data_IF_022372926831
#
_entry.id   IF_022372926831
#
_cell.length_a   1.000
_cell.length_b   1.000
_cell.length_c   1.000
_cell.angle_alpha   90.00
_cell.angle_beta   90.00
_cell.angle_gamma   90.00
#
_symmetry.space_group_name_H-M   'P 1'
#
loop_
_entity.id
_entity.type
_entity.pdbx_description
1 polymer ?
#
# COMPACT_ATOMS: atom_id res chain seq x y z
N UNK A 1 0.87 23.18 -7.21
CA UNK A 1 0.49 23.26 -5.56
C UNK A 1 1.79 23.65 -5.22
N UNK A 2 1.81 24.58 -4.44
CA UNK A 2 2.81 25.12 -3.56
C UNK A 2 3.52 24.38 -2.66
N UNK A 3 4.41 24.55 -2.51
CA UNK A 3 5.56 23.20 -1.41
C UNK A 3 5.08 23.49 -0.27
N UNK A 4 4.23 24.99 0.14
CA UNK A 4 3.89 24.70 1.56
C UNK A 4 2.40 23.51 1.89
N UNK A 5 1.84 22.97 0.56
CA UNK A 5 0.45 22.17 0.58
C UNK A 5 1.57 20.90 0.88
N UNK A 6 2.80 20.48 -0.06
CA UNK A 6 3.52 18.87 0.37
C UNK A 6 3.72 18.60 1.40
N UNK A 7 4.12 19.81 2.70
CA UNK A 7 4.61 19.14 3.52
C UNK A 7 3.26 19.81 4.68
N UNK A 8 2.37 19.88 3.99
CA UNK A 8 0.80 19.78 4.94
C UNK A 8 0.67 18.08 5.10
N UNK A 9 0.45 17.29 3.49
CA UNK A 9 0.26 16.19 3.64
C UNK A 9 1.10 15.12 4.03
N UNK A 10 2.89 15.65 3.83
CA UNK A 10 3.90 14.44 4.72
C UNK A 10 3.26 14.29 6.30
N UNK A 11 3.19 16.04 6.34
CA UNK A 11 3.28 15.60 8.24
C UNK A 11 1.71 14.37 8.69
N UNK A 12 0.66 14.49 8.16
CA UNK A 12 -0.96 14.30 8.28
C UNK A 12 0.06 13.13 8.28
N UNK A 13 0.29 12.51 7.02
CA UNK A 13 0.10 10.82 6.75
C UNK A 13 1.35 10.26 7.67
N UNK A 14 2.49 10.89 7.91
CA UNK A 14 3.61 10.80 9.09
C UNK A 14 2.59 10.40 10.65
N UNK A 15 2.13 11.15 10.96
CA UNK A 15 0.99 11.24 12.17
C UNK A 15 0.33 10.05 11.88
N UNK A 16 -0.15 9.52 10.68
CA UNK A 16 -1.48 8.67 10.64
C UNK A 16 -0.68 7.46 10.89
N UNK A 17 0.35 6.72 10.47
CA UNK A 17 1.54 5.88 11.13
C UNK A 17 1.95 6.03 12.25
N UNK A 18 2.85 7.13 12.33
CA UNK A 18 4.09 7.47 13.72
C UNK A 18 3.21 8.43 14.53
N UNK A 19 2.28 9.07 14.54
CA UNK A 19 1.76 9.80 15.40
C UNK A 19 1.86 9.54 16.97
N UNK A 20 1.13 10.28 18.10
CA UNK A 20 1.83 10.17 19.43
C UNK A 20 1.28 8.84 19.75
N UNK A 21 1.88 7.61 20.31
CA UNK A 21 1.85 6.27 20.83
C UNK A 21 0.24 6.48 22.21
N UNK A 22 0.18 7.40 22.54
CA UNK A 22 -0.70 7.02 23.81
C UNK A 22 -2.29 7.53 23.28
N UNK A 23 -2.14 8.35 21.67
CA UNK A 23 -3.50 8.05 21.01
C UNK A 23 -3.75 7.23 20.39
N UNK A 24 -3.15 5.79 20.26
CA UNK A 24 -3.13 4.81 19.81
C UNK A 24 -3.57 3.45 19.96
N UNK A 25 -4.77 2.25 19.79
CA UNK A 25 -4.91 1.06 20.30
C UNK A 25 -4.57 0.27 19.38
N UNK A 26 -3.46 0.03 18.42
CA UNK A 26 -2.72 -0.60 17.11
C UNK A 26 -3.43 -1.74 17.11
N UNK A 27 -3.67 -2.45 17.78
CA UNK A 27 -4.75 -3.84 18.03
C UNK A 27 -6.11 -3.66 17.61
N UNK A 28 -6.40 -2.61 17.74
CA UNK A 28 -7.90 -2.56 17.41
C UNK A 28 -7.85 -2.45 15.74
N UNK A 29 -9.06 -3.18 14.82
CA UNK A 29 -9.08 -3.38 13.31
C UNK A 29 -9.18 -1.51 12.80
N UNK A 30 -9.72 -0.72 13.60
CA UNK A 30 -9.85 0.44 13.53
C UNK A 30 -9.36 1.41 14.66
N UNK A 31 -8.28 2.25 14.16
CA UNK A 31 -8.50 3.43 15.40
C UNK A 31 -8.87 4.14 14.43
N UNK A 32 -9.56 5.64 14.82
CA UNK A 32 -9.81 6.86 14.15
C UNK A 32 -9.39 8.04 15.41
N UNK A 33 -8.35 8.73 14.80
CA UNK A 33 -7.98 9.87 15.35
C UNK A 33 -8.46 11.19 14.99
N UNK A 34 -8.96 11.97 15.94
CA UNK A 34 -9.62 13.24 14.88
C UNK A 34 -8.59 14.35 15.95
N UNK A 35 -8.03 15.14 15.11
CA UNK A 35 -6.66 16.22 15.13
C UNK A 35 -7.81 17.31 15.65
N UNK A 36 -7.18 18.01 15.94
CA UNK A 36 -7.55 19.38 16.93
C UNK A 36 -8.06 20.57 15.81
N UNK A 37 -7.80 20.39 14.27
CA UNK A 37 -8.00 21.16 12.93
C UNK A 37 -9.17 20.54 12.28
N UNK A 38 -9.59 19.65 13.00
CA UNK A 38 -11.00 18.75 12.08
C UNK A 38 -10.67 17.82 11.31
N UNK A 39 -9.29 17.37 11.31
CA UNK A 39 -9.01 16.39 10.38
C UNK A 39 -8.78 14.85 10.81
N UNK A 40 -9.72 14.11 10.08
CA UNK A 40 -9.86 12.67 10.68
C UNK A 40 -8.59 11.47 10.14
N UNK A 41 -7.59 11.07 11.20
CA UNK A 41 -6.97 9.71 10.71
C UNK A 41 -7.32 8.70 10.99
N UNK A 42 -6.87 7.44 10.27
CA UNK A 42 -7.36 6.36 10.34
C UNK A 42 -6.42 5.42 10.32
N UNK A 43 -6.19 4.61 11.80
CA UNK A 43 -5.12 3.03 11.27
C UNK A 43 -6.25 1.53 11.32
N UNK A 44 -5.81 1.10 10.53
CA UNK A 44 -6.54 0.01 10.24
C UNK A 44 -5.00 -0.97 10.61
N UNK A 45 -5.67 -2.38 11.38
CA UNK A 45 -4.83 -3.64 11.70
C UNK A 45 -4.67 -4.13 10.51
N UNK A 46 -3.64 -4.94 9.73
CA UNK A 46 -4.20 -5.42 8.21
C UNK A 46 -4.48 -6.76 8.38
N UNK A 47 -4.32 -7.17 9.47
CA UNK A 47 -4.63 -8.64 9.39
C UNK A 47 -5.83 -9.40 9.04
N UNK A 48 -6.78 -8.62 9.52
CA UNK A 48 -8.21 -9.14 9.36
C UNK A 48 -8.77 -8.43 8.44
N UNK A 49 -8.26 -7.42 7.38
CA UNK A 49 -8.94 -6.17 6.47
C UNK A 49 -7.71 -5.95 5.48
N UNK A 50 -8.51 -6.05 4.34
CA UNK A 50 -7.75 -5.17 2.78
C UNK A 50 -8.01 -3.43 3.31
N UNK A 51 -7.09 -3.00 2.38
CA UNK A 51 -7.18 -1.19 2.38
C UNK A 51 -8.55 -0.93 2.39
N UNK A 52 -8.79 -1.38 1.13
CA UNK A 52 -10.35 -0.99 0.06
C UNK A 52 -11.38 -1.32 1.16
N UNK A 53 -11.44 -1.45 2.20
CA UNK A 53 -13.02 -1.81 2.96
C UNK A 53 -12.76 -0.30 4.31
N UNK A 54 -11.57 0.23 4.36
CA UNK A 54 -10.95 1.30 5.17
C UNK A 54 -11.05 2.49 3.86
N UNK A 55 -10.81 1.98 3.15
CA UNK A 55 -10.59 3.56 1.90
C UNK A 55 -12.09 4.17 2.14
N UNK A 56 -13.04 2.76 2.06
CA UNK A 56 -14.36 2.92 1.32
C UNK A 56 -15.45 3.62 2.66
N UNK A 57 -14.80 2.84 3.54
CA UNK A 57 -15.73 4.13 4.98
C UNK A 57 -15.13 5.54 4.97
N UNK A 58 -13.80 5.32 4.84
CA UNK A 58 -13.26 6.67 4.93
C UNK A 58 -14.06 8.15 3.64
N UNK A 59 -13.92 7.32 2.58
CA UNK A 59 -14.15 8.00 1.77
C UNK A 59 -16.14 8.05 1.55
N UNK A 60 -16.86 7.36 2.06
CA UNK A 60 -18.56 7.80 2.30
C UNK A 60 -18.55 8.75 3.79
N UNK A 61 -17.75 8.68 4.63
CA UNK A 61 -17.95 9.33 6.09
C UNK A 61 -17.50 11.04 5.31
N UNK A 62 -16.58 11.00 4.58
CA UNK A 62 -15.89 12.03 4.07
C UNK A 62 -16.86 13.07 3.41
N UNK A 63 -17.82 12.05 2.11
CA UNK A 63 -18.95 12.49 1.66
C UNK A 63 -19.97 12.96 2.41
N UNK A 64 -20.61 12.20 3.36
CA UNK A 64 -21.68 12.62 4.19
C UNK A 64 -21.69 13.38 5.22
N UNK A 65 -20.08 13.70 5.77
CA UNK A 65 -20.03 14.84 6.45
C UNK A 65 -20.12 16.28 5.80
N UNK A 66 -19.62 15.76 4.99
CA UNK A 66 -20.02 17.22 3.63
C UNK A 66 -21.10 17.82 3.41
N UNK A 67 -22.00 16.83 3.52
CA UNK A 67 -23.18 17.06 2.74
C UNK A 67 -24.31 17.36 4.07
N UNK A 68 -23.96 16.98 5.41
CA UNK A 68 -24.89 17.14 6.38
C UNK A 68 -24.06 16.99 8.27
N UNK A 69 -24.14 17.79 8.19
CA UNK A 69 -23.79 18.00 10.02
C UNK A 69 -25.01 17.40 10.93
N UNK A 70 -24.62 16.57 11.68
CA UNK A 70 -25.72 15.84 12.61
C UNK A 70 -25.67 17.16 13.93
N UNK A 71 -26.79 17.45 13.93
CA UNK A 71 -27.11 18.46 15.23
C UNK A 71 -28.05 18.10 16.15
N UNK A 72 -27.70 17.10 17.33
CA UNK A 72 -28.99 16.61 17.67
C UNK A 72 -29.31 17.40 18.96
N UNK A 73 -31.19 18.37 19.05
CA UNK A 73 -31.95 18.95 19.96
C UNK A 73 -32.00 18.35 20.73
N UNK A 74 -33.02 16.59 21.01
CA UNK A 74 -32.80 16.14 22.65
C UNK A 74 -32.17 14.83 22.47
N UNK A 75 -30.94 14.34 22.31
CA UNK A 75 -30.51 13.57 22.10
C UNK A 75 -29.60 13.33 23.70
N UNK A 76 -30.70 12.19 24.73
CA UNK A 76 -29.84 11.99 25.70
C UNK A 76 -28.58 10.98 25.37
N UNK A 77 -27.17 11.43 26.14
CA UNK A 77 -26.12 10.48 25.97
C UNK A 77 -26.16 10.00 27.24
N UNK A 78 -25.17 8.91 27.10
CA UNK A 78 -24.58 8.28 28.31
C UNK A 78 -23.31 8.94 28.31
N UNK A 79 -22.65 9.24 29.84
CA UNK A 79 -21.96 10.22 29.94
C UNK A 79 -20.57 8.89 29.39
N UNK A 80 -19.40 9.03 29.27
CA UNK A 80 -18.44 8.10 28.76
C UNK A 80 -17.61 7.76 30.49
N UNK A 81 -18.01 6.40 30.46
CA UNK A 81 -16.93 6.02 32.15
C UNK A 81 -15.62 5.57 31.62
N UNK A 82 -14.72 6.67 32.38
CA UNK A 82 -13.44 6.33 32.19
C UNK A 82 -12.61 4.75 32.70
N UNK A 83 -12.01 4.38 31.73
CA UNK A 83 -11.34 2.78 32.36
C UNK A 83 -10.18 2.90 32.97
N UNK A 84 -10.39 2.46 34.10
CA UNK A 84 -8.79 2.53 35.04
C UNK A 84 -8.46 1.51 34.95
N UNK A 85 -6.58 0.99 34.91
CA UNK A 85 -6.37 0.13 34.95
C UNK A 85 -5.20 0.18 36.43
N UNK A 86 -4.93 -0.77 36.80
CA UNK A 86 -4.49 -1.12 37.91
C UNK A 86 -2.68 -0.99 37.14
N UNK A 87 -1.94 -0.46 37.59
CA UNK A 87 -0.30 -0.51 37.46
C UNK A 87 0.62 -0.58 38.26
N UNK A 88 1.50 -1.84 37.74
CA UNK A 88 2.62 -2.52 38.49
C UNK A 88 3.78 -1.74 37.96
N UNK A 89 4.72 -1.63 38.69
CA UNK A 89 6.26 -1.35 38.51
C UNK A 89 6.31 -1.89 37.19
N UNK A 90 6.30 -2.95 37.08
CA UNK A 90 6.54 -3.77 35.60
C UNK A 90 5.77 -3.49 34.23
N UNK A 91 4.91 -2.64 34.69
CA UNK A 91 3.98 -2.24 33.40
C UNK A 91 4.66 -0.50 33.47
N UNK A 92 4.88 -0.08 34.11
CA UNK A 92 5.60 1.29 34.17
C UNK A 92 6.81 1.35 33.45
N UNK A 93 7.45 0.05 33.53
CA UNK A 93 8.95 -0.07 32.97
C UNK A 93 8.53 -0.70 31.19
N UNK A 94 7.49 -1.12 31.32
CA UNK A 94 7.25 -1.63 29.99
C UNK A 94 6.52 -0.44 29.09
N UNK A 95 6.01 0.38 29.59
CA UNK A 95 5.25 1.50 29.06
C UNK A 95 6.64 2.59 28.44
N UNK A 96 7.50 2.77 29.39
CA UNK A 96 8.72 3.42 28.99
C UNK A 96 9.73 2.71 27.90
N UNK A 97 10.08 1.64 27.70
CA UNK A 97 10.54 0.92 26.76
C UNK A 97 9.36 1.16 25.62
N UNK A 98 8.20 0.66 25.79
CA UNK A 98 7.53 0.44 24.52
C UNK A 98 7.83 2.18 23.97
N UNK A 99 7.09 3.36 24.87
CA UNK A 99 7.50 4.76 24.09
C UNK A 99 8.81 5.10 23.46
N UNK A 100 10.04 4.85 23.98
CA UNK A 100 11.43 4.69 23.32
C UNK A 100 11.39 4.52 21.70
N UNK A 101 10.74 2.56 22.06
CA UNK A 101 10.89 1.96 20.91
C UNK A 101 10.38 2.80 19.74
N UNK A 102 9.00 3.12 20.48
CA UNK A 102 8.01 3.54 19.53
C UNK A 102 8.48 5.06 18.47
N UNK A 103 9.38 5.87 19.60
CA UNK A 103 9.88 7.54 19.48
C UNK A 103 11.30 7.35 18.40
N UNK A 104 12.19 6.12 18.80
CA UNK A 104 12.70 5.69 17.64
C UNK A 104 12.56 5.52 16.08
N UNK A 105 11.74 4.38 15.87
CA UNK A 105 10.85 4.20 14.94
C UNK A 105 10.23 5.74 14.25
N UNK A 106 9.49 5.96 14.94
CA UNK A 106 8.86 7.78 14.45
C UNK A 106 9.85 8.28 13.61
N UNK A 107 10.94 8.29 14.32
CA UNK A 107 11.96 9.06 13.59
C UNK A 107 12.51 8.42 12.40
N UNK A 108 12.51 7.36 12.54
CA UNK A 108 12.96 6.43 11.02
C UNK A 108 12.18 6.61 9.70
N UNK A 109 10.73 6.89 10.31
CA UNK A 109 10.01 6.69 8.77
C UNK A 109 10.03 8.07 8.16
N UNK A 110 9.81 8.02 6.89
CA UNK A 110 9.77 9.22 6.41
C UNK A 110 8.99 9.17 4.87
N UNK A 111 7.57 9.88 4.21
CA UNK A 111 6.53 10.09 3.70
C UNK A 111 6.72 10.93 2.98
N UNK A 112 6.72 10.97 1.82
CA UNK A 112 6.27 11.74 0.98
C UNK A 112 4.88 11.56 -0.35
N UNK A 113 3.99 12.84 -0.40
CA UNK A 113 3.27 12.73 -0.97
C UNK A 113 3.60 13.66 -2.50
N UNK A 114 3.07 12.77 -3.49
CA UNK A 114 3.21 13.22 -4.46
C UNK A 114 2.00 14.23 -5.45
N UNK A 115 1.36 15.07 -6.17
CA UNK A 115 -0.07 15.19 -6.60
C UNK A 115 0.44 15.51 -8.42
N UNK A 116 0.65 14.38 -8.84
CA UNK A 116 0.70 14.18 -10.50
C UNK A 116 -0.27 15.48 -11.10
N UNK A 117 -0.58 16.72 -11.54
CA UNK A 117 -1.72 16.89 -12.02
C UNK A 117 -1.88 17.54 -13.96
N UNK A 118 -1.09 16.59 -14.46
CA UNK A 118 -0.83 16.59 -15.93
C UNK A 118 -1.71 15.67 -16.69
N UNK A 119 -2.71 14.83 -16.07
CA UNK A 119 -3.75 13.98 -16.50
C UNK A 119 -4.06 12.68 -15.53
N UNK A 120 -5.17 12.71 -15.78
CA UNK A 120 -6.04 11.82 -14.85
C UNK A 120 -6.57 10.41 -15.76
N UNK A 121 -7.74 9.59 -15.36
CA UNK A 121 -8.58 8.72 -15.47
C UNK A 121 -8.75 9.51 -16.57
N UNK A 122 -9.42 10.66 -17.77
CA UNK A 122 -10.22 11.16 -17.97
C UNK A 122 -9.50 10.86 -19.33
N UNK A 123 -7.65 11.30 -19.39
CA UNK A 123 -6.88 10.91 -21.02
C UNK A 123 -6.74 9.58 -21.00
N UNK A 124 -6.87 9.00 -19.78
CA UNK A 124 -6.51 7.46 -19.77
C UNK A 124 -7.55 6.85 -20.22
N UNK A 125 -9.20 6.69 -20.41
CA UNK A 125 -9.50 6.59 -21.11
C UNK A 125 -10.41 6.78 -22.57
N UNK A 126 -9.85 8.12 -22.80
CA UNK A 126 -9.67 8.49 -24.27
C UNK A 126 -8.81 7.99 -25.04
N UNK A 127 -7.90 7.35 -24.34
CA UNK A 127 -6.26 6.52 -25.05
C UNK A 127 -6.96 5.23 -24.86
N UNK A 128 -7.92 4.54 -24.44
CA UNK A 128 -8.15 2.87 -24.48
C UNK A 128 -6.98 2.93 -23.35
N UNK A 129 -6.58 3.26 -22.44
CA UNK A 129 -5.58 2.43 -21.29
C UNK A 129 -6.24 2.80 -19.84
N UNK A 130 -5.66 1.54 -18.89
CA UNK A 130 -6.10 2.13 -17.37
C UNK A 130 -4.93 2.51 -16.49
N UNK A 131 -5.12 3.68 -16.29
CA UNK A 131 -4.39 4.65 -15.48
C UNK A 131 -3.66 3.67 -14.32
N UNK A 132 -4.01 2.57 -14.33
CA UNK A 132 -3.53 1.70 -13.05
C UNK A 132 -2.13 1.26 -13.31
N UNK A 133 -2.28 0.44 -14.84
CA UNK A 133 -1.34 0.10 -15.57
C UNK A 133 -0.17 0.79 -15.74
N UNK A 134 -0.46 2.13 -15.97
CA UNK A 134 0.61 3.21 -16.25
C UNK A 134 1.02 3.63 -15.15
N UNK A 135 0.40 3.87 -14.14
CA UNK A 135 1.15 4.12 -13.08
C UNK A 135 2.24 3.50 -12.41
N UNK A 136 1.99 2.03 -12.66
CA UNK A 136 2.39 0.65 -12.26
C UNK A 136 4.14 1.00 -13.12
N UNK A 137 3.94 0.80 -14.70
CA UNK A 137 4.83 0.80 -15.42
C UNK A 137 5.50 2.17 -15.00
N UNK A 138 5.07 3.20 -14.59
CA UNK A 138 5.64 4.91 -14.18
C UNK A 138 6.78 4.49 -12.91
N UNK A 139 5.98 3.87 -11.98
CA UNK A 139 6.59 3.62 -11.01
C UNK A 139 8.31 2.83 -10.96
N UNK A 140 8.15 1.95 -11.67
CA UNK A 140 9.02 0.97 -12.20
C UNK A 140 9.83 1.67 -13.19
N UNK A 141 9.48 2.61 -13.90
CA UNK A 141 10.69 3.63 -14.48
C UNK A 141 11.00 4.87 -13.79
N UNK A 142 10.17 4.67 -12.56
CA UNK A 142 11.02 5.42 -11.59
C UNK A 142 11.87 5.29 -10.40
N UNK A 143 11.99 3.81 -10.30
CA UNK A 143 12.63 3.64 -9.68
C UNK A 143 14.40 3.09 -10.69
N UNK A 144 13.72 2.41 -11.56
CA UNK A 144 14.86 1.92 -12.82
C UNK A 144 15.91 3.68 -12.80
N UNK A 145 15.16 4.61 -13.18
CA UNK A 145 15.83 6.25 -13.33
C UNK A 145 16.91 6.81 -12.24
N UNK A 146 16.26 6.38 -10.80
CA UNK A 146 16.85 6.55 -9.45
C UNK A 146 17.78 5.71 -9.11
N UNK A 147 17.70 4.29 -9.13
CA UNK A 147 18.61 3.47 -8.81
C UNK A 147 19.53 2.72 -10.20
N UNK A 148 19.74 2.71 -11.45
CA UNK A 148 19.92 2.18 -12.31
C UNK A 148 19.57 0.71 -12.51
N UNK A 149 18.49 0.02 -12.21
CA UNK A 149 18.37 -1.24 -11.67
C UNK A 149 16.52 -1.07 -11.69
N UNK A 150 16.29 -3.09 -12.36
CA UNK A 150 14.83 -3.33 -12.08
C UNK A 150 14.31 -3.46 -10.69
N UNK A 151 13.28 -3.08 -9.87
CA UNK A 151 13.26 -3.82 -8.67
C UNK A 151 12.01 -5.13 -8.69
N UNK A 152 12.09 -5.85 -8.02
CA UNK A 152 10.95 -6.72 -7.92
C UNK A 152 9.99 -5.71 -6.79
N UNK A 153 8.78 -5.71 -8.12
CA UNK A 153 7.42 -5.06 -7.91
C UNK A 153 6.26 -5.71 -7.20
N UNK A 154 5.85 -5.85 -6.05
CA UNK A 154 4.76 -5.93 -5.23
C UNK A 154 3.22 -5.16 -5.91
N UNK A 155 2.63 -5.59 -6.72
CA UNK A 155 1.36 -5.19 -6.41
C UNK A 155 0.18 -5.80 -6.31
N UNK A 156 -1.12 -5.11 -5.15
CA UNK A 156 -1.84 -6.17 -4.67
C UNK A 156 -2.95 -6.32 -6.07
N UNK A 157 -3.74 -7.62 -6.15
CA UNK A 157 -4.49 -7.80 -7.12
C UNK A 157 -5.69 -8.19 -6.09
N UNK A 158 -6.83 -7.59 -6.29
CA UNK A 158 -8.18 -7.97 -5.07
C UNK A 158 -8.80 -9.41 -5.75
N UNK A 159 -8.56 -10.63 -5.27
CA UNK A 159 -9.42 -11.94 -5.02
C UNK A 159 -10.87 -11.97 -5.04
N UNK A 160 -11.21 -10.89 -4.29
CA UNK A 160 -12.85 -11.07 -3.61
C UNK A 160 -14.03 -11.71 -4.35
N UNK A 161 -13.76 -11.71 -5.69
CA UNK A 161 -14.80 -12.78 -6.83
C UNK A 161 -14.83 -14.01 -5.86
N UNK A 162 -13.85 -14.75 -5.23
CA UNK A 162 -13.80 -16.09 -4.41
C UNK A 162 -14.30 -15.99 -3.33
N UNK A 163 -14.98 -17.04 -1.92
CA UNK A 163 -15.61 -16.93 -1.02
C UNK A 163 -14.22 -16.73 -0.16
N UNK A 164 -14.00 -15.30 0.86
CA UNK A 164 -13.38 -14.86 1.43
C UNK A 164 -11.99 -14.55 0.67
N UNK A 165 -12.28 -14.25 -0.45
CA UNK A 165 -10.75 -13.76 -1.26
C UNK A 165 -10.23 -12.33 -0.56
N UNK A 166 -9.24 -12.46 -0.66
CA UNK A 166 -8.01 -11.43 -0.42
C UNK A 166 -7.73 -10.73 -0.90
N UNK A 167 -6.30 -11.03 -1.32
CA UNK A 167 -5.07 -10.78 -2.09
C UNK A 167 -4.30 -11.58 -3.09
N UNK A 168 -4.42 -11.40 -4.22
CA UNK A 168 -2.79 -12.22 -4.83
C UNK A 168 -2.13 -11.07 -5.37
N UNK A 169 -0.59 -11.41 -5.55
CA UNK A 169 0.55 -10.43 -5.95
C UNK A 169 0.63 -10.54 -7.18
N UNK A 170 0.69 -9.39 -8.02
CA UNK A 170 1.05 -9.14 -9.45
C UNK A 170 2.53 -8.96 -9.42
N UNK A 171 3.29 -9.52 -9.98
CA UNK A 171 4.74 -9.02 -9.73
C UNK A 171 4.97 -8.57 -11.56
N UNK A 172 4.72 -6.72 -11.45
CA UNK A 172 5.01 -6.08 -12.50
C UNK A 172 6.33 -5.65 -13.51
N UNK A 173 7.83 -6.58 -12.81
CA UNK A 173 8.82 -6.23 -13.29
C UNK A 173 8.74 -7.57 -14.34
N UNK A 174 7.75 -7.56 -15.35
CA UNK A 174 8.20 -8.45 -16.44
C UNK A 174 9.30 -8.16 -17.52
N UNK A 175 9.58 -8.98 -18.33
CA UNK A 175 10.45 -9.04 -19.81
C UNK A 175 10.15 -7.84 -20.37
N UNK A 176 8.90 -7.69 -20.80
CA UNK A 176 8.28 -6.55 -21.72
C UNK A 176 8.59 -5.67 -20.79
N UNK A 177 8.11 -5.03 -19.37
CA UNK A 177 9.07 -4.06 -18.97
C UNK A 177 10.34 -3.69 -18.79
N UNK A 178 10.62 -4.89 -18.75
CA UNK A 178 12.06 -4.50 -18.94
C UNK A 178 12.77 -4.07 -20.16
N UNK A 179 12.58 -4.55 -20.85
CA UNK A 179 12.93 -4.20 -22.61
C UNK A 179 12.09 -2.55 -22.54
N UNK A 180 10.88 -2.22 -22.31
CA UNK A 180 10.67 -1.11 -22.01
C UNK A 180 11.23 0.01 -21.22
N UNK A 181 11.92 -0.61 -20.17
CA UNK A 181 12.43 0.37 -19.06
C UNK A 181 13.83 1.04 -20.16
N UNK A 182 14.58 -0.22 -20.42
CA UNK A 182 16.07 -0.17 -21.06
C UNK A 182 15.84 1.01 -22.49
N UNK A 183 14.60 0.53 -23.28
CA UNK A 183 14.43 1.63 -24.21
C UNK A 183 14.34 2.90 -24.42
N UNK A 184 14.05 3.07 -22.99
CA UNK A 184 13.72 4.61 -22.56
C UNK A 184 14.83 5.43 -21.75
N UNK A 185 15.70 4.23 -21.29
CA UNK A 185 16.69 4.74 -20.64
C UNK A 185 18.16 4.90 -22.11
N UNK A 186 18.15 4.14 -22.92
CA UNK A 186 19.08 3.96 -24.32
C UNK A 186 18.11 5.40 -24.79
N UNK A 187 17.37 5.99 -24.63
CA UNK A 187 16.63 7.39 -26.10
C UNK A 187 16.59 6.22 -27.15
N UNK A 188 15.62 5.43 -27.00
CA UNK A 188 15.55 4.92 -28.54
C UNK A 188 14.59 5.68 -29.05
N UNK A 189 14.17 5.36 -30.36
CA UNK A 189 12.87 6.45 -31.42
C UNK A 189 11.77 6.33 -30.51
N UNK A 190 10.47 7.06 -30.57
CA UNK A 190 9.37 7.29 -29.96
C UNK A 190 8.68 6.22 -30.28
N UNK A 191 8.67 5.97 -31.56
CA UNK A 191 7.97 4.15 -32.47
C UNK A 191 8.05 3.26 -31.66
N UNK A 192 9.69 2.95 -31.14
CA UNK A 192 10.33 2.11 -30.34
C UNK A 192 9.86 1.65 -29.01
N UNK A 193 9.86 2.86 -28.37
CA UNK A 193 8.99 2.64 -27.12
C UNK A 193 7.87 3.00 -26.79
N UNK A 194 7.17 3.44 -27.61
CA UNK A 194 5.50 3.36 -28.10
C UNK A 194 5.23 1.88 -27.73
N UNK A 195 5.90 0.85 -29.34
CA UNK A 195 5.86 -0.44 -29.50
C UNK A 195 5.84 -0.97 -28.43
N UNK A 196 7.08 -0.52 -27.50
CA UNK A 196 7.26 -2.02 -26.04
C UNK A 196 6.89 -1.34 -25.01
N UNK A 197 6.12 -0.08 -24.45
CA UNK A 197 5.62 0.24 -24.14
C UNK A 197 3.88 -0.64 -23.74
N UNK A 198 3.07 -0.82 -25.44
CA UNK A 198 2.00 -1.31 -25.42
C UNK A 198 2.20 -2.99 -24.99
N UNK A 199 3.60 -3.65 -25.54
CA UNK A 199 4.11 -4.85 -25.38
C UNK A 199 4.25 -4.56 -23.34
N UNK A 200 4.45 -3.96 -23.01
CA UNK A 200 4.54 -3.90 -21.40
C UNK A 200 3.48 -3.46 -20.89
N UNK A 201 2.75 -3.32 -21.38
CA UNK A 201 1.04 -2.82 -20.81
C UNK A 201 0.00 -3.84 -21.01
N UNK A 202 0.32 -4.60 -21.62
CA UNK A 202 -0.54 -5.88 -22.00
C UNK A 202 0.29 -7.49 -21.25
N UNK A 203 1.09 -7.63 -21.10
CA UNK A 203 1.71 -8.33 -20.23
C UNK A 203 1.31 -7.73 -18.82
N UNK A 204 1.37 -6.67 -18.40
CA UNK A 204 0.85 -6.60 -16.83
C UNK A 204 -1.18 -6.62 -16.80
N UNK A 205 -1.37 -6.25 -17.87
CA UNK A 205 -2.80 -6.36 -17.34
C UNK A 205 -3.01 -8.06 -17.29
N UNK A 206 -2.34 -9.04 -18.53
CA UNK A 206 -2.99 -10.57 -18.72
C UNK A 206 -2.49 -10.79 -16.77
N UNK A 207 -1.40 -10.39 -16.23
CA UNK A 207 -0.77 -11.20 -15.11
C UNK A 207 -1.99 -10.10 -13.91
N UNK A 208 -2.77 -9.35 -14.08
CA UNK A 208 -3.73 -8.56 -13.57
C UNK A 208 -4.74 -9.25 -13.33
N UNK A 209 -5.64 -10.10 -14.20
CA UNK A 209 -6.05 -10.89 -14.66
C UNK A 209 -6.18 -11.90 -14.12
N UNK A 210 -5.01 -12.77 -14.64
CA UNK A 210 -5.10 -13.69 -13.63
C UNK A 210 -4.64 -14.00 -12.72
N UNK A 211 -4.37 -12.89 -12.00
CA UNK A 211 -3.96 -12.55 -10.48
C UNK A 211 -5.62 -12.92 -9.82
N UNK A 212 -6.04 -11.80 -10.31
CA UNK A 212 -7.93 -11.54 -9.52
C UNK A 212 -8.42 -12.79 -10.01
N UNK A 213 -8.33 -13.53 -10.59
CA UNK A 213 -9.00 -14.84 -10.89
C UNK A 213 -8.06 -16.18 -10.64
N UNK A 214 -7.09 -16.17 -9.71
CA UNK A 214 -6.52 -16.88 -8.53
C UNK A 214 -5.49 -17.74 -9.31
N UNK A 215 -5.13 -17.42 -10.10
CA UNK A 215 -3.94 -18.12 -11.21
C UNK A 215 -2.56 -17.01 -11.00
N UNK A 216 -2.60 -16.19 -9.79
CA UNK A 216 -1.00 -16.06 -9.80
C UNK A 216 -0.24 -16.99 -8.87
N UNK A 217 1.01 -17.33 -8.67
CA UNK A 217 1.89 -18.02 -7.91
C UNK A 217 2.13 -17.81 -6.63
N UNK A 218 2.57 -16.65 -6.62
CA UNK A 218 2.69 -16.22 -4.66
C UNK A 218 1.94 -16.79 -3.66
N UNK A 219 0.84 -16.76 -3.57
CA UNK A 219 0.15 -17.57 -3.06
C UNK A 219 -0.10 -19.45 -2.72
N UNK A 220 0.06 -19.36 -4.15
CA UNK A 220 0.13 -20.71 -4.33
C UNK A 220 1.28 -21.87 -3.76
N UNK A 221 2.54 -20.69 -4.08
CA UNK A 221 3.56 -21.38 -3.42
C UNK A 221 3.66 -20.81 -2.16
N UNK A 222 3.32 -19.74 -1.44
CA UNK A 222 3.28 -19.74 -0.24
C UNK A 222 2.18 -21.05 0.85
N UNK A 223 1.12 -21.28 0.18
CA UNK A 223 0.34 -22.23 0.69
C UNK A 223 1.34 -23.60 0.59
N UNK A 224 2.20 -24.26 -0.33
CA UNK A 224 2.89 -25.28 -0.50
C UNK A 224 3.65 -25.18 0.47
N UNK A 225 4.41 -23.98 0.70
CA UNK A 225 5.44 -23.62 1.99
C UNK A 225 4.91 -24.27 3.37
N UNK A 226 3.41 -23.46 3.81
CA UNK A 226 2.76 -23.43 4.88
C UNK A 226 2.26 -25.23 4.88
N UNK A 227 2.05 -25.89 4.11
CA UNK A 227 1.56 -27.46 4.30
C UNK A 227 2.68 -28.18 4.51
N UNK A 228 3.81 -28.18 3.92
CA UNK A 228 5.22 -28.41 4.31
C UNK A 228 5.83 -28.36 5.66
N UNK A 229 5.54 -27.19 6.42
CA UNK A 229 6.12 -26.73 7.73
C UNK A 229 4.67 -27.54 8.44
N UNK A 230 3.57 -27.76 8.20
CA UNK A 230 2.65 -28.48 8.93
C UNK A 230 2.82 -29.61 9.02
N UNK A 231 3.00 -30.29 7.87
CA UNK A 231 3.72 -31.53 7.46
C UNK A 231 4.78 -31.92 8.54
N UNK A 232 5.69 -31.25 8.72
CA UNK A 232 7.31 -31.47 9.69
C UNK A 232 6.65 -31.76 11.21
N UNK A 233 5.84 -30.85 11.52
CA UNK A 233 5.61 -31.20 13.18
C UNK A 233 5.23 -32.69 13.36
N UNK A 234 4.35 -33.12 12.60
CA UNK A 234 3.67 -34.65 12.45
C UNK A 234 4.54 -35.95 11.89
N UNK A 235 5.40 -35.26 11.17
CA UNK A 235 6.47 -36.11 10.30
C UNK A 235 7.33 -36.71 11.27
N UNK A 236 7.80 -38.13 11.53
CA UNK A 236 8.60 -38.66 11.89
C UNK A 236 9.80 -38.65 10.70
N UNK A 237 9.57 -38.79 9.58
CA UNK A 237 10.62 -38.91 8.58
C UNK A 237 10.80 -37.33 7.93
N UNK A 238 12.46 -36.88 7.73
CA UNK A 238 12.39 -35.60 7.64
C UNK A 238 12.25 -34.92 6.37
N UNK A 239 11.03 -34.34 6.57
CA UNK A 239 10.56 -33.80 4.96
C UNK A 239 11.84 -32.75 4.24
N UNK A 240 12.57 -33.10 3.54
CA UNK A 240 13.95 -31.91 2.70
C UNK A 240 13.21 -30.46 2.39
N UNK A 241 14.05 -29.54 2.46
CA UNK A 241 13.46 -28.16 1.94
C UNK A 241 13.79 -28.29 0.66
N UNK A 242 12.23 -27.93 -0.05
CA UNK A 242 12.29 -27.83 -1.39
C UNK A 242 13.88 -26.94 -2.17
N UNK A 243 14.57 -27.01 -3.06
CA UNK A 243 15.43 -26.10 -3.14
C UNK A 243 15.24 -24.59 -3.87
N UNK A 244 14.19 -24.66 -4.61
CA UNK A 244 13.03 -23.70 -4.84
C UNK A 244 13.20 -22.40 -3.85
N UNK A 245 12.88 -23.24 -2.48
CA UNK A 245 12.43 -21.98 -1.71
C UNK A 245 13.97 -21.45 -0.56
N UNK A 246 14.63 -22.12 -0.83
CA UNK A 246 16.21 -21.84 -0.43
C UNK A 246 17.16 -21.28 -1.14
N UNK A 247 16.88 -21.14 -2.89
CA UNK A 247 17.27 -20.67 -4.09
C UNK A 247 17.36 -18.78 -3.39
N UNK A 248 18.39 -18.05 -4.31
CA UNK A 248 18.45 -16.39 -3.61
C UNK A 248 17.76 -15.82 -4.29
N UNK A 249 17.28 -16.63 -6.17
CA UNK A 249 16.59 -16.60 -6.93
C UNK A 249 15.20 -15.90 -6.64
N UNK A 250 15.10 -16.54 -5.71
CA UNK A 250 13.49 -16.56 -4.64
C UNK A 250 13.29 -15.52 -4.19
N UNK A 251 14.47 -15.21 -3.37
CA UNK A 251 14.61 -13.60 -2.42
C UNK A 251 14.70 -12.46 -3.46
N UNK A 252 16.19 -12.79 -4.22
CA UNK A 252 15.81 -11.73 -5.20
C UNK A 252 14.46 -10.89 -6.23
N UNK A 253 13.55 -12.15 -6.40
CA UNK A 253 12.49 -11.94 -7.18
C UNK A 253 11.57 -11.31 -6.03
N UNK A 254 11.79 -11.14 -4.91
CA UNK A 254 10.66 -10.48 -3.87
C UNK A 254 10.43 -11.71 -2.96
N UNK A 255 10.57 -12.48 -2.85
CA UNK A 255 10.05 -13.68 -1.93
C UNK A 255 10.24 -13.71 -0.72
N UNK A 256 9.80 -13.82 -0.09
CA UNK A 256 9.95 -13.66 1.66
C UNK A 256 9.64 -12.67 2.17
N UNK A 257 8.76 -11.55 1.51
CA UNK A 257 8.78 -10.24 1.73
C UNK A 257 9.72 -9.55 1.06
N UNK A 258 10.69 -9.76 0.09
CA UNK A 258 12.09 -9.11 -0.26
C UNK A 258 11.68 -8.40 -1.57
N UNK A 259 10.68 -7.75 -2.06
CA UNK A 259 10.19 -6.51 -2.61
C UNK A 259 10.74 -5.19 -2.28
N UNK A 260 11.23 -5.17 -3.07
CA UNK A 260 11.81 -3.50 -3.15
C UNK A 260 10.76 -2.40 -3.30
N UNK A 261 9.80 -2.78 -4.28
CA UNK A 261 8.53 -1.83 -4.43
C UNK A 261 7.21 -2.52 -4.09
N UNK A 262 6.81 -1.86 -3.05
CA UNK A 262 6.00 -2.63 -2.13
C UNK A 262 4.29 -1.78 -3.02
N UNK A 263 3.67 -1.88 -3.58
CA UNK A 263 2.71 -1.32 -4.17
C UNK A 263 1.21 -1.52 -4.17
N UNK A 264 0.17 -0.75 -4.18
CA UNK A 264 -0.99 -0.88 -4.53
C UNK A 264 -2.33 0.20 -4.78
N UNK A 265 -2.89 0.15 -5.48
CA UNK A 265 -4.08 1.28 -5.98
C UNK A 265 -5.00 1.05 -4.75
N UNK A 266 -5.33 2.41 -4.30
CA UNK A 266 -6.23 2.35 -3.49
C UNK A 266 -7.26 2.99 -3.63
N UNK A 267 -7.71 3.27 -4.80
CA UNK A 267 -8.90 3.56 -5.45
C UNK A 267 -9.20 5.26 -6.12
N UNK A 268 -10.32 5.15 -6.89
CA UNK A 268 -10.64 6.41 -7.76
C UNK A 268 -10.80 7.66 -6.44
N UNK A 269 -10.46 8.55 -6.64
CA UNK A 269 -10.90 9.60 -5.89
C UNK A 269 -12.83 9.89 -6.09
N UNK A 270 -12.92 11.04 -5.41
CA UNK A 270 -14.80 10.75 -5.06
C UNK A 270 -14.73 11.86 -6.58
N UNK A 271 -16.46 12.19 -6.64
CA UNK A 271 -16.95 13.22 -6.95
C UNK A 271 -15.91 14.51 -7.24
N UNK A 272 -15.72 15.21 -8.39
CA UNK A 272 -14.88 16.28 -8.82
C UNK A 272 -13.64 16.13 -7.99
N UNK A 273 -12.92 14.82 -8.31
CA UNK A 273 -11.95 14.37 -7.50
C UNK A 273 -11.60 15.10 -5.89
N UNK A 274 -12.74 15.01 -5.55
CA UNK A 274 -12.74 15.51 -3.59
C UNK A 274 -12.20 14.25 -3.25
N UNK A 275 -10.97 15.03 -2.05
CA UNK A 275 -10.07 14.54 -1.13
C UNK A 275 -11.25 13.39 0.30
N UNK A 276 -11.10 11.96 -0.12
CA UNK A 276 -11.24 11.27 0.60
C UNK A 276 -9.99 10.62 1.31
N UNK A 277 -10.29 9.34 1.91
CA UNK A 277 -9.17 8.62 2.78
C UNK A 277 -7.83 8.63 1.41
N UNK A 278 -6.95 8.38 2.52
CA UNK A 278 -5.60 8.21 1.72
C UNK A 278 -4.79 7.00 2.40
N UNK A 279 -3.94 6.55 2.35
CA UNK A 279 -3.53 5.29 2.99
C UNK A 279 -2.15 4.79 2.39
N UNK A 280 -1.79 4.25 2.79
CA UNK A 280 -0.48 3.55 2.85
C UNK A 280 0.19 3.03 4.06
N UNK A 281 0.97 1.46 3.53
CA UNK A 281 1.87 1.22 4.46
C UNK A 281 3.37 1.52 4.55
N UNK A 282 4.22 0.83 5.42
CA UNK A 282 5.82 1.36 5.32
C UNK A 282 6.16 0.63 4.21
N UNK A 283 7.80 0.57 3.86
CA UNK A 283 8.34 -0.37 2.80
C UNK A 283 8.52 -1.97 3.31
N UNK A 284 8.48 -2.73 3.02
CA UNK A 284 8.69 -4.37 2.91
C UNK A 284 9.58 -5.23 3.66
N UNK A 285 10.92 -4.04 3.18
CA UNK A 285 12.52 -4.31 3.52
C UNK A 285 13.11 -3.05 3.77
N UNK A 286 14.16 -2.58 4.83
CA UNK A 286 14.61 -1.44 5.14
C UNK A 286 15.20 -0.83 3.77
N UNK A 287 15.46 -1.31 2.98
CA UNK A 287 15.99 -0.50 1.12
C UNK A 287 15.13 -0.54 0.10
N UNK A 288 13.58 -0.70 0.81
CA UNK A 288 12.66 -0.46 -0.06
C UNK A 288 11.72 0.70 -0.09
N UNK A 289 10.57 0.37 -1.25
CA UNK A 289 9.56 1.56 -0.88
C UNK A 289 8.29 1.01 -0.83
N UNK A 290 7.32 1.22 -0.16
CA UNK A 290 6.13 1.74 -0.63
C UNK A 290 5.86 2.82 -0.94
N UNK A 291 4.47 2.30 -1.87
CA UNK A 291 3.99 3.24 -2.89
C UNK A 291 3.25 3.22 -3.13
N UNK A 292 2.08 3.68 -2.81
CA UNK A 292 0.30 3.86 -2.68
C UNK A 292 -0.28 4.58 -3.70
N UNK A 293 -1.13 4.87 -4.88
CA UNK A 293 -1.63 5.85 -5.22
C UNK A 293 -3.47 5.65 -5.38
N UNK A 294 -4.07 6.99 -5.34
CA UNK A 294 -5.31 7.41 -5.85
C UNK A 294 -5.35 7.84 -7.48
N UNK A 295 -6.67 7.53 -7.89
CA UNK A 295 -6.66 7.88 -9.53
C UNK A 295 -7.40 9.10 -9.58
N UNK A 296 -7.73 10.61 -9.72
CA UNK A 296 -9.03 11.27 -10.04
C UNK A 296 -9.18 11.30 -11.68
N UNK A 297 -10.21 12.32 -11.70
CA UNK A 297 -10.41 12.63 -13.14
C UNK A 297 -9.20 13.14 -13.89
N UNK A 298 -8.63 13.75 -13.55
CA UNK A 298 -7.30 14.92 -14.32
C UNK A 298 -5.76 14.83 -13.25
N UNK A 299 -5.97 14.10 -12.43
CA UNK A 299 -4.41 14.32 -11.57
C UNK A 299 -4.63 12.21 -11.14
N UNK A 300 -3.58 12.17 -10.71
CA UNK A 300 -3.21 11.29 -9.80
C UNK A 300 -2.00 11.50 -8.67
N UNK A 301 -2.59 10.91 -7.20
CA UNK A 301 -1.87 11.19 -6.07
C UNK A 301 -1.17 9.74 -5.73
N UNK A 302 0.17 10.05 -5.50
CA UNK A 302 1.01 8.82 -5.14
C UNK A 302 1.67 9.60 -3.83
N UNK A 303 1.40 8.19 -2.81
CA UNK A 303 2.23 8.23 -1.68
C UNK A 303 3.19 7.57 -1.20
N UNK A 304 4.48 7.65 -1.27
CA UNK A 304 5.62 6.99 -1.37
C UNK A 304 6.87 6.92 0.55
N UNK A 305 6.84 5.95 0.71
CA UNK A 305 7.91 5.72 1.70
C UNK A 305 9.27 5.18 1.33
N UNK A 306 10.10 6.05 1.59
CA UNK A 306 11.58 5.51 1.22
C UNK A 306 11.28 4.84 2.96
N UNK A 307 11.44 3.55 2.81
CA UNK A 307 12.41 3.27 4.21
C UNK A 307 13.92 3.70 4.12
N UNK A 308 14.15 4.32 5.30
CA UNK A 308 15.54 4.74 6.12
C UNK A 308 16.58 5.34 4.96
#
# INVERSE_FOLDING_TARGET
>A
MTTENRDKWAKILHAALMGESHYQWADKSLNIVVCKDGRAITQGEHSNVDAIVIMHIGDDVAIRSRKFVWQPKDATFEMPKQLEFEQSYEHLNAFRAANENFLALRSSFRVKSVVFSGYGNNLMRKVNLYTDTVMQIALQLAFLKTHGSFAPIYETASTRKFFHGRTETVRGCTHEMVAFGRAVMEHKSIADQKRLFIAAYEAHNQLMDEAMNGKGIDRHLYGLQKAMEWLRKDCKTPIPQPAIFTDEAYKIAGGHGNFLLSTSFIGYMGENDEIGSYGYVTAMRPDGYGAFYRIGKDRCHLFSLPSI
#
